data_IF_289431614658
#
_entry.id   IF_289431614658
#
_cell.length_a   1.000
_cell.length_b   1.000
_cell.length_c   1.000
_cell.angle_alpha   90.00
_cell.angle_beta   90.00
_cell.angle_gamma   90.00
#
_symmetry.space_group_name_H-M   'P 1'
#
loop_
_entity.id
_entity.type
_entity.pdbx_description
1 polymer ?
#
# COMPACT_ATOMS: atom_id res chain seq x y z
N UNK A 1 7.54 -38.45 1.02
CA UNK A 1 8.69 -38.09 1.92
C UNK A 1 9.12 -36.64 2.04
N UNK A 2 8.80 -35.91 3.56
CA UNK A 2 8.71 -34.41 3.67
C UNK A 2 10.16 -34.23 4.34
N UNK A 3 10.86 -34.03 3.39
CA UNK A 3 12.28 -33.36 3.43
C UNK A 3 12.05 -32.99 4.66
N UNK A 4 12.92 -32.68 5.95
CA UNK A 4 13.17 -31.79 7.56
C UNK A 4 14.83 -30.85 6.88
N UNK A 5 14.62 -29.60 7.16
CA UNK A 5 15.94 -28.76 6.68
C UNK A 5 15.78 -27.99 8.17
N UNK A 6 16.94 -28.60 8.71
CA UNK A 6 17.64 -28.16 9.77
C UNK A 6 18.23 -26.45 9.36
N UNK A 7 17.62 -25.39 9.71
CA UNK A 7 18.78 -24.41 9.61
C UNK A 7 19.38 -24.13 11.10
N UNK A 8 20.10 -22.99 11.13
CA UNK A 8 20.76 -22.12 12.19
C UNK A 8 20.12 -20.96 12.07
N UNK A 9 19.57 -20.79 13.38
CA UNK A 9 18.74 -19.69 13.90
C UNK A 9 19.59 -18.73 13.48
N UNK A 10 19.33 -17.33 12.99
CA UNK A 10 19.89 -15.72 12.42
C UNK A 10 19.11 -14.75 13.42
N UNK A 11 20.21 -14.08 14.05
CA UNK A 11 19.78 -12.63 14.60
C UNK A 11 18.87 -12.65 15.79
N UNK A 12 19.16 -13.74 16.80
CA UNK A 12 18.17 -13.97 17.69
C UNK A 12 19.35 -14.69 18.94
N UNK A 13 20.68 -14.42 18.47
CA UNK A 13 21.99 -15.21 19.54
C UNK A 13 21.92 -14.20 20.84
N UNK A 14 21.76 -13.01 20.17
CA UNK A 14 22.46 -11.78 21.31
C UNK A 14 20.96 -11.39 21.87
N UNK A 15 20.69 -11.44 23.26
CA UNK A 15 19.61 -10.86 23.62
C UNK A 15 18.88 -9.41 23.85
N UNK A 16 20.23 -8.41 23.52
CA UNK A 16 20.05 -7.25 23.38
C UNK A 16 20.09 -6.65 22.01
N UNK A 17 20.52 -6.82 21.39
CA UNK A 17 20.01 -6.93 19.68
C UNK A 17 18.58 -7.37 19.52
N UNK A 18 18.42 -6.05 18.67
CA UNK A 18 16.76 -6.09 18.40
C UNK A 18 17.21 -6.37 16.58
N UNK A 19 16.38 -7.74 16.66
CA UNK A 19 16.79 -8.15 15.01
C UNK A 19 15.87 -7.72 14.23
N UNK A 20 16.05 -7.65 12.72
CA UNK A 20 15.25 -6.96 12.03
C UNK A 20 15.13 -7.72 11.09
N UNK A 21 13.67 -8.46 10.81
CA UNK A 21 13.56 -9.51 9.93
C UNK A 21 12.74 -8.62 8.64
N UNK A 22 12.36 -9.16 7.31
CA UNK A 22 11.49 -9.07 6.88
C UNK A 22 11.29 -10.26 5.51
N UNK A 23 10.00 -9.92 4.47
CA UNK A 23 9.67 -10.62 3.26
C UNK A 23 10.32 -9.21 1.97
N UNK A 24 10.72 -9.40 0.69
CA UNK A 24 10.91 -9.34 -0.15
C UNK A 24 10.59 -9.75 -1.63
N UNK A 25 10.00 -9.20 -1.73
CA UNK A 25 9.54 -9.26 -3.22
C UNK A 25 9.97 -8.58 -4.33
N UNK A 26 11.51 -8.95 -5.21
CA UNK A 26 12.10 -9.27 -5.90
C UNK A 26 11.21 -7.88 -6.99
N UNK A 27 10.25 -8.21 -7.53
CA UNK A 27 9.02 -7.78 -8.39
C UNK A 27 7.87 -6.96 -7.35
N UNK A 28 7.18 -6.17 -7.76
CA UNK A 28 5.76 -5.94 -7.16
C UNK A 28 4.74 -7.14 -7.80
N UNK A 29 4.74 -7.88 -7.12
CA UNK A 29 3.54 -8.78 -7.47
C UNK A 29 2.11 -8.27 -8.45
N UNK A 30 1.45 -7.21 -8.04
CA UNK A 30 0.85 -6.35 -8.71
C UNK A 30 0.58 -5.76 -9.81
N UNK A 31 2.03 -5.57 -10.87
CA UNK A 31 2.90 -4.66 -11.69
C UNK A 31 3.15 -5.00 -12.76
N UNK A 32 2.39 -6.33 -13.02
CA UNK A 32 1.93 -6.58 -14.50
C UNK A 32 1.27 -5.67 -14.99
N UNK A 33 1.55 -4.07 -14.73
CA UNK A 33 1.64 -3.41 -16.10
C UNK A 33 1.16 -4.35 -17.30
N UNK A 34 0.13 -3.76 -17.99
CA UNK A 34 -0.74 -4.25 -19.45
C UNK A 34 0.90 -3.63 -20.28
N UNK A 35 1.29 -5.06 -20.54
CA UNK A 35 2.13 -5.18 -21.19
C UNK A 35 1.59 -5.94 -22.14
N UNK A 36 0.85 -5.41 -23.51
CA UNK A 36 0.06 -6.61 -24.37
C UNK A 36 1.88 -7.12 -25.25
N UNK A 37 2.63 -6.72 -25.13
CA UNK A 37 3.87 -7.15 -25.93
C UNK A 37 4.64 -7.31 -24.67
N UNK A 38 5.59 -9.12 -24.93
CA UNK A 38 6.18 -9.71 -24.01
C UNK A 38 7.72 -9.36 -24.66
N UNK A 39 8.03 -7.64 -24.26
CA UNK A 39 9.44 -7.58 -25.03
C UNK A 39 10.20 -7.03 -23.15
N UNK A 40 9.12 -6.41 -22.44
CA UNK A 40 9.86 -6.21 -21.10
C UNK A 40 8.97 -6.66 -20.11
N UNK A 41 9.10 -7.97 -19.50
CA UNK A 41 8.52 -8.64 -18.64
C UNK A 41 8.20 -7.82 -17.09
N UNK A 42 8.91 -6.90 -16.53
CA UNK A 42 8.98 -6.46 -15.29
C UNK A 42 8.60 -5.01 -14.79
N UNK A 43 8.06 -4.49 -13.95
CA UNK A 43 7.73 -3.00 -13.39
C UNK A 43 9.25 -2.86 -13.13
N UNK A 44 10.11 -3.04 -12.32
CA UNK A 44 11.57 -3.04 -11.91
C UNK A 44 11.51 -2.81 -10.23
N UNK A 45 10.40 -2.91 -10.02
CA UNK A 45 9.80 -2.54 -8.83
C UNK A 45 10.04 -3.37 -7.50
N UNK A 46 11.00 -3.17 -6.65
CA UNK A 46 11.31 -4.01 -5.35
C UNK A 46 10.45 -4.01 -4.36
N UNK A 47 10.11 -4.69 -3.72
CA UNK A 47 8.99 -4.56 -2.79
C UNK A 47 9.56 -5.03 -0.96
N UNK A 48 10.29 -4.12 0.04
CA UNK A 48 10.40 -4.67 1.02
C UNK A 48 9.46 -4.54 1.78
N UNK A 49 9.46 -5.22 2.66
CA UNK A 49 8.69 -4.98 3.92
C UNK A 49 9.57 -6.08 5.33
N UNK A 50 9.53 -4.86 6.20
CA UNK A 50 10.38 -5.50 7.57
C UNK A 50 9.84 -4.59 8.94
N UNK A 51 10.25 -5.45 9.98
CA UNK A 51 9.50 -5.51 11.41
C UNK A 51 11.15 -5.86 12.41
N UNK A 52 10.91 -5.57 13.60
CA UNK A 52 11.57 -5.87 14.57
C UNK A 52 11.33 -7.09 15.43
N UNK A 53 12.00 -8.00 15.56
CA UNK A 53 12.35 -9.58 16.37
C UNK A 53 12.09 -10.50 15.31
N UNK A 54 11.16 -12.18 15.47
CA UNK A 54 11.29 -13.05 14.59
C UNK A 54 10.22 -12.53 13.71
N UNK A 55 11.05 -13.48 12.18
CA UNK A 55 10.34 -13.24 11.05
C UNK A 55 8.82 -13.76 10.95
N UNK A 56 8.59 -15.01 11.43
CA UNK A 56 7.17 -15.13 11.90
C UNK A 56 6.19 -14.27 12.17
N UNK A 57 6.35 -12.99 12.74
CA UNK A 57 5.45 -11.46 13.18
C UNK A 57 4.72 -11.54 11.64
N UNK A 58 5.97 -10.97 10.90
CA UNK A 58 5.78 -10.42 9.61
C UNK A 58 5.28 -11.37 8.70
N UNK A 59 5.81 -12.79 8.60
CA UNK A 59 5.34 -13.46 7.49
C UNK A 59 3.74 -13.72 7.43
N UNK A 60 3.45 -14.36 9.39
CA UNK A 60 2.04 -14.36 9.26
C UNK A 60 0.98 -13.29 9.56
N UNK A 61 1.80 -12.09 9.87
CA UNK A 61 1.09 -10.83 9.47
C UNK A 61 0.69 -10.94 11.05
N UNK A 62 1.49 -11.21 12.42
CA UNK A 62 0.80 -10.63 13.29
C UNK A 62 1.44 -8.98 13.55
N UNK A 63 1.76 -8.42 13.18
CA UNK A 63 2.93 -7.12 13.61
C UNK A 63 2.28 -6.33 12.67
N UNK A 64 2.79 -5.08 12.66
CA UNK A 64 2.84 -4.16 11.69
C UNK A 64 4.23 -3.90 11.31
N UNK A 65 4.30 -3.69 9.73
CA UNK A 65 5.56 -3.39 9.13
C UNK A 65 5.74 -2.18 8.60
N UNK A 66 6.99 -2.12 8.29
CA UNK A 66 7.05 -1.21 7.49
C UNK A 66 7.64 -1.49 5.80
N UNK A 67 6.91 -0.29 5.07
CA UNK A 67 6.54 -1.63 3.77
C UNK A 67 7.88 -0.22 2.81
N UNK A 68 9.20 -0.57 2.07
CA UNK A 68 9.89 -0.03 1.37
C UNK A 68 9.31 -0.60 -0.60
N UNK A 69 9.36 0.86 -0.83
CA UNK A 69 8.91 0.58 -2.61
C UNK A 69 10.74 0.88 -3.41
N UNK A 70 11.38 0.08 -3.97
CA UNK A 70 12.68 0.51 -4.37
C UNK A 70 12.28 0.48 -6.23
N UNK A 71 12.54 1.78 -6.75
CA UNK A 71 12.45 1.52 -8.10
C UNK A 71 14.42 1.22 -8.78
N UNK A 72 14.17 0.98 -10.20
CA UNK A 72 15.21 0.83 -10.76
C UNK A 72 16.38 1.55 -10.23
N UNK A 73 16.15 2.46 -9.97
CA UNK A 73 16.97 3.99 -10.45
C UNK A 73 17.80 3.69 -8.70
N UNK A 74 17.09 2.83 -7.61
CA UNK A 74 17.04 2.84 -6.32
C UNK A 74 16.78 4.28 -5.33
N UNK A 75 15.56 4.63 -5.90
CA UNK A 75 14.62 5.39 -5.32
C UNK A 75 14.40 4.65 -4.03
N UNK A 76 14.33 4.91 -2.84
CA UNK A 76 13.15 4.51 -2.24
C UNK A 76 11.96 5.65 -1.48
N UNK A 77 11.06 5.29 -1.70
CA UNK A 77 9.56 5.18 -0.97
C UNK A 77 9.42 4.54 0.16
N UNK A 78 9.67 4.84 1.26
CA UNK A 78 8.93 4.18 2.92
C UNK A 78 7.36 4.84 2.68
N UNK A 79 6.63 3.36 3.59
CA UNK A 79 5.64 3.93 4.57
C UNK A 79 6.06 3.00 5.81
N UNK A 80 6.07 3.75 6.76
CA UNK A 80 6.50 4.12 8.15
C UNK A 80 5.52 3.64 8.98
N UNK A 81 5.37 2.12 9.76
CA UNK A 81 3.77 2.22 10.90
C UNK A 81 4.46 2.14 11.95
N UNK A 82 3.04 2.17 13.12
CA UNK A 82 3.66 2.22 14.22
C UNK A 82 3.82 0.53 14.58
N UNK A 83 5.14 0.37 14.74
CA UNK A 83 5.46 -1.13 14.93
C UNK A 83 5.65 -1.21 16.81
N UNK A 84 3.60 -1.06 17.55
CA UNK A 84 4.13 -1.36 19.25
C UNK A 84 4.02 -2.77 19.31
N UNK A 85 4.21 -3.89 18.79
CA UNK A 85 4.44 -5.25 19.46
C UNK A 85 5.39 -5.61 18.21
N UNK A 86 6.37 -7.10 18.91
CA UNK A 86 7.11 -7.69 18.05
C UNK A 86 7.04 -9.30 18.65
N UNK A 87 7.49 -10.09 17.55
CA UNK A 87 7.31 -11.66 18.19
C UNK A 87 8.57 -12.08 18.43
N UNK A 88 8.91 -12.81 19.44
CA UNK A 88 10.10 -12.98 20.15
C UNK A 88 10.25 -14.49 20.42
N UNK A 89 11.11 -15.34 20.56
CA UNK A 89 11.17 -16.50 21.26
C UNK A 89 10.94 -16.32 22.74
N UNK A 90 10.69 -17.60 23.38
CA UNK A 90 11.21 -17.74 25.19
C UNK A 90 12.43 -18.43 24.89
N UNK A 91 13.00 -17.63 26.49
CA UNK A 91 14.18 -18.24 26.68
C UNK A 91 14.22 -19.89 27.19
N UNK A 92 12.45 -20.49 27.24
CA UNK A 92 12.78 -21.92 28.15
C UNK A 92 11.88 -22.85 26.75
N UNK A 93 11.47 -22.04 26.25
CA UNK A 93 10.66 -23.20 25.40
C UNK A 93 10.88 -22.85 23.94
N UNK A 94 11.60 -21.49 23.61
CA UNK A 94 11.93 -21.32 22.07
C UNK A 94 10.44 -20.81 21.43
N UNK A 95 9.53 -20.88 22.37
CA UNK A 95 7.81 -20.67 21.53
C UNK A 95 7.51 -19.18 21.55
N UNK A 96 7.59 -18.69 20.26
CA UNK A 96 7.19 -17.53 19.84
C UNK A 96 5.98 -16.44 20.77
N UNK A 97 6.45 -15.32 21.37
CA UNK A 97 5.69 -14.57 22.14
C UNK A 97 5.65 -13.21 21.51
N UNK A 98 4.30 -12.49 21.72
CA UNK A 98 3.91 -11.24 21.09
C UNK A 98 4.45 -10.57 22.36
N UNK A 99 5.29 -9.46 22.02
CA UNK A 99 5.78 -8.97 23.61
C UNK A 99 5.77 -7.05 22.82
N UNK A 100 5.55 -6.14 23.61
CA UNK A 100 5.47 -4.95 23.22
C UNK A 100 6.60 -4.35 22.80
N UNK A 101 6.61 -3.01 21.93
CA UNK A 101 7.93 -2.54 21.98
C UNK A 101 7.79 -1.45 22.64
N UNK A 102 9.39 -0.57 23.42
CA UNK A 102 9.42 0.74 24.24
C UNK A 102 9.06 1.78 22.57
N UNK A 103 8.43 3.00 23.08
CA UNK A 103 8.06 4.20 22.43
C UNK A 103 8.67 4.66 21.42
N UNK A 104 10.54 4.19 21.53
CA UNK A 104 11.34 4.51 20.58
C UNK A 104 10.87 3.37 18.72
N UNK A 105 11.27 2.56 19.13
CA UNK A 105 10.95 1.42 17.86
C UNK A 105 9.75 1.32 17.51
N UNK A 106 8.88 1.64 17.83
CA UNK A 106 7.24 2.03 17.93
C UNK A 106 7.76 2.82 16.55
N UNK A 107 8.42 4.13 16.75
CA UNK A 107 7.96 5.32 15.16
C UNK A 107 9.62 5.39 14.46
N UNK A 108 10.20 4.02 14.59
CA UNK A 108 11.43 4.21 13.94
C UNK A 108 11.33 3.39 12.79
N UNK A 109 12.31 3.76 11.68
CA UNK A 109 12.18 3.00 10.60
C UNK A 109 12.60 1.66 10.87
N UNK A 110 12.06 0.23 10.60
CA UNK A 110 12.95 -0.94 10.75
C UNK A 110 14.32 -1.34 10.23
N UNK A 111 14.32 -0.86 9.13
CA UNK A 111 15.42 -0.27 8.01
C UNK A 111 15.98 0.63 8.02
N UNK A 112 17.11 1.26 7.65
CA UNK A 112 18.27 1.92 7.43
C UNK A 112 18.81 1.66 5.86
N UNK A 113 18.26 3.29 4.72
CA UNK A 113 18.60 3.72 3.63
C UNK A 113 19.78 2.51 2.92
N UNK A 114 20.97 2.38 3.72
CA UNK A 114 21.57 1.29 3.25
C UNK A 114 21.12 -0.27 3.24
N UNK A 115 20.52 -0.50 4.13
CA UNK A 115 19.96 -1.89 4.36
C UNK A 115 19.07 -2.17 3.04
N UNK A 116 18.30 -1.36 3.41
CA UNK A 116 17.18 -0.96 1.70
C UNK A 116 17.45 -1.26 0.24
N UNK A 117 18.83 -0.54 0.06
CA UNK A 117 19.70 -0.30 -1.18
C UNK A 117 20.25 -1.95 -1.39
N UNK A 118 20.61 -2.24 -0.21
CA UNK A 118 21.64 -3.47 -0.62
C UNK A 118 20.64 -4.93 -0.54
N UNK A 119 19.34 -4.93 0.00
CA UNK A 119 18.16 -5.57 -0.44
C UNK A 119 17.61 -5.62 -2.12
N UNK A 120 17.74 -4.39 -2.08
CA UNK A 120 18.05 -4.20 -3.77
C UNK A 120 18.08 -4.68 -5.01
N UNK A 121 20.07 -4.50 -4.24
CA UNK A 121 20.81 -5.37 -5.02
C UNK A 121 21.00 -6.88 -4.85
N UNK A 122 20.28 -7.19 -3.45
CA UNK A 122 20.06 -8.52 -3.80
C UNK A 122 19.14 -9.18 -4.88
N UNK A 123 18.14 -8.43 -4.82
CA UNK A 123 16.51 -8.50 -5.63
C UNK A 123 16.98 -8.71 -6.55
N UNK A 124 18.14 -7.74 -7.36
CA UNK A 124 18.34 -7.93 -8.81
C UNK A 124 19.62 -9.13 -9.00
N UNK A 125 20.63 -9.56 -8.16
CA UNK A 125 21.11 -10.74 -8.02
C UNK A 125 20.39 -12.05 -8.01
N UNK A 126 19.23 -12.06 -7.28
CA UNK A 126 18.40 -13.39 -7.37
C UNK A 126 17.68 -13.61 -8.35
N UNK A 127 16.54 -12.39 -8.83
CA UNK A 127 16.52 -12.62 -10.29
C UNK A 127 17.30 -12.83 -11.88
N UNK A 128 18.66 -12.71 -11.56
CA UNK A 128 19.34 -13.00 -12.35
C UNK A 128 20.01 -14.17 -12.44
N UNK A 129 19.99 -14.47 -11.23
CA UNK A 129 20.36 -16.24 -10.49
C UNK A 129 19.57 -17.22 -11.07
N UNK A 130 18.06 -16.80 -10.73
CA UNK A 130 17.12 -17.99 -10.58
C UNK A 130 16.09 -17.64 -12.10
N UNK A 131 16.21 -16.61 -12.89
CA UNK A 131 15.76 -16.32 -14.24
C UNK A 131 14.20 -15.95 -14.47
N UNK A 132 14.30 -15.14 -12.96
CA UNK A 132 12.68 -14.08 -12.60
C UNK A 132 12.42 -13.92 -11.16
N UNK A 133 11.01 -13.44 -11.18
CA UNK A 133 11.13 -12.77 -9.85
C UNK A 133 10.46 -14.03 -8.67
N UNK A 134 11.26 -13.41 -7.31
CA UNK A 134 11.55 -14.21 -6.23
C UNK A 134 11.08 -13.25 -5.05
N UNK A 135 10.15 -14.51 -4.03
CA UNK A 135 9.63 -14.00 -3.21
C UNK A 135 10.84 -14.73 -1.77
N UNK A 136 11.66 -13.81 -1.44
CA UNK A 136 12.66 -13.56 -0.50
C UNK A 136 12.53 -13.02 1.04
N UNK A 137 12.83 -13.80 1.68
CA UNK A 137 12.50 -13.95 3.23
C UNK A 137 13.80 -13.42 4.10
N UNK A 138 14.10 -12.75 4.87
CA UNK A 138 15.45 -11.90 4.85
C UNK A 138 15.88 -12.06 6.59
N UNK A 139 17.15 -11.71 6.87
CA UNK A 139 17.14 -11.12 8.21
C UNK A 139 18.71 -10.03 8.44
N UNK A 140 18.23 -9.05 8.97
CA UNK A 140 19.44 -8.11 8.40
C UNK A 140 19.75 -8.02 10.58
N UNK A 141 21.39 -8.73 10.12
CA UNK A 141 22.09 -8.27 11.50
C UNK A 141 22.84 -6.50 11.45
N UNK A 142 22.83 -5.58 12.20
CA UNK A 142 23.38 -4.23 12.12
C UNK A 142 24.88 -4.23 12.60
N UNK A 143 24.85 -4.96 13.58
CA UNK A 143 26.36 -5.15 14.16
C UNK A 143 26.86 -6.09 13.60
N UNK A 144 26.79 -6.64 12.81
CA UNK A 144 28.02 -7.63 11.94
C UNK A 144 27.66 -6.83 10.07
N UNK A 145 26.91 -6.02 9.94
CA UNK A 145 26.20 -5.60 9.08
C UNK A 145 25.98 -6.49 7.75
N UNK A 146 25.45 -7.56 7.88
CA UNK A 146 25.25 -8.51 7.49
C UNK A 146 23.77 -8.87 7.11
N UNK A 147 23.25 -9.21 6.15
CA UNK A 147 21.76 -9.46 5.22
C UNK A 147 22.32 -11.08 5.18
N UNK A 148 21.04 -11.37 5.94
CA UNK A 148 21.35 -12.81 5.64
C UNK A 148 20.18 -13.52 4.76
N UNK A 149 20.22 -14.03 3.79
CA UNK A 149 19.05 -14.57 2.77
C UNK A 149 18.73 -16.25 3.49
N UNK A 150 17.25 -16.12 4.14
CA UNK A 150 16.95 -17.42 4.97
C UNK A 150 15.82 -18.10 3.93
N UNK A 151 15.23 -17.43 3.16
CA UNK A 151 14.30 -18.01 1.91
C UNK A 151 14.74 -17.78 0.92
N UNK A 152 14.47 -18.09 -0.63
CA UNK A 152 14.08 -17.94 -1.28
C UNK A 152 13.21 -18.76 -2.31
N UNK A 153 12.34 -18.33 -2.93
CA UNK A 153 11.22 -18.54 -3.92
C UNK A 153 10.85 -18.31 -5.05
N UNK A 154 10.61 -18.76 -6.28
CA UNK A 154 10.19 -18.35 -7.19
C UNK A 154 8.44 -17.45 -7.22
N UNK A 155 8.44 -16.21 -7.90
CA UNK A 155 7.31 -15.60 -7.56
C UNK A 155 5.96 -16.47 -8.68
N UNK A 156 5.20 -17.16 -8.35
CA UNK A 156 4.66 -17.08 -9.66
C UNK A 156 3.97 -16.22 -10.55
N UNK A 157 3.89 -16.27 -11.86
CA UNK A 157 4.04 -14.73 -12.45
C UNK A 157 2.43 -15.10 -13.22
N UNK A 158 1.45 -15.10 -12.80
CA UNK A 158 0.15 -15.33 -12.96
C UNK A 158 -0.22 -14.36 -14.72
N UNK A 159 -1.26 -14.54 -15.08
CA UNK A 159 -1.62 -13.48 -16.33
C UNK A 159 -3.02 -13.01 -15.54
N UNK A 160 -3.12 -12.28 -14.94
CA UNK A 160 -4.18 -11.02 -14.29
C UNK A 160 -5.33 -10.73 -15.43
N UNK A 161 -6.11 -10.48 -15.65
CA UNK A 161 -7.46 -9.75 -16.73
C UNK A 161 -6.90 -8.20 -16.49
N UNK A 162 -7.17 -7.77 -17.28
CA UNK A 162 -6.87 -5.91 -17.70
C UNK A 162 -7.40 -4.92 -15.99
N UNK A 163 -6.75 -4.49 -15.72
CA UNK A 163 -7.52 -3.77 -14.38
C UNK A 163 -8.94 -2.69 -14.93
N UNK A 164 -9.58 -2.91 -13.86
CA UNK A 164 -10.82 -1.81 -14.26
C UNK A 164 -11.53 -1.49 -13.25
N UNK A 165 -12.14 -0.36 -13.15
CA UNK A 165 -12.79 0.36 -11.48
C UNK A 165 -13.89 1.06 -12.14
N UNK A 166 -14.99 1.40 -11.01
CA UNK A 166 -15.99 2.09 -11.22
C UNK A 166 -15.53 3.64 -10.87
N UNK A 167 -15.85 4.74 -12.13
CA UNK A 167 -16.09 5.59 -12.27
C UNK A 167 -17.26 6.42 -11.16
N UNK A 168 -18.64 5.70 -11.92
CA UNK A 168 -19.57 6.37 -11.99
C UNK A 168 -20.73 5.30 -10.95
N UNK A 169 -19.91 5.03 -9.96
CA UNK A 169 -21.15 3.51 -9.01
C UNK A 169 -22.50 4.26 -8.51
N UNK A 170 -22.43 5.80 -8.78
CA UNK A 170 -23.36 6.36 -7.65
C UNK A 170 -24.72 5.98 -8.93
N UNK A 171 -24.46 5.69 -9.96
CA UNK A 171 -25.38 4.91 -11.13
C UNK A 171 -26.25 3.30 -10.89
N UNK A 172 -25.05 2.65 -10.32
CA UNK A 172 -25.95 1.60 -9.77
C UNK A 172 -26.52 1.71 -8.66
N UNK A 173 -27.70 0.41 -8.84
CA UNK A 173 -28.82 0.26 -7.66
C UNK A 173 -28.39 -0.82 -6.89
N UNK A 174 -28.17 -0.61 -5.78
CA UNK A 174 -28.28 -1.87 -4.95
C UNK A 174 -27.20 -1.15 -3.51
N UNK A 175 -27.29 -2.18 -2.59
CA UNK A 175 -26.26 -1.80 -1.44
C UNK A 175 -25.08 -2.13 -1.34
N UNK A 176 -24.39 -0.54 -1.10
CA UNK A 176 -22.42 -0.50 -0.92
C UNK A 176 -22.34 -0.96 0.00
N UNK A 177 -20.99 -1.83 -0.04
CA UNK A 177 -20.13 -1.92 0.95
C UNK A 177 -18.62 -2.05 0.97
N UNK A 178 -18.67 -0.69 1.89
CA UNK A 178 -16.75 -0.30 1.69
C UNK A 178 -16.08 -0.43 3.22
N UNK A 179 -14.87 -1.21 2.65
CA UNK A 179 -13.63 -1.70 3.12
C UNK A 179 -12.55 -1.41 2.78
N UNK A 180 -11.68 -2.05 2.47
CA UNK A 180 -10.28 -1.68 2.32
C UNK A 180 -9.89 -3.43 1.28
N UNK A 181 -8.95 -2.93 0.45
CA UNK A 181 -7.98 -3.79 -0.39
C UNK A 181 -6.94 -4.71 0.29
N UNK A 182 -7.25 -6.11 0.51
CA UNK A 182 -5.58 -6.74 0.88
C UNK A 182 -5.22 -7.35 0.02
N UNK A 183 -5.41 -7.54 -1.42
CA UNK A 183 -5.27 -7.98 -2.51
C UNK A 183 -5.17 -7.56 -3.93
N UNK A 184 -5.02 -6.89 -4.38
CA UNK A 184 -5.87 -6.53 -5.72
C UNK A 184 -5.64 -7.87 -6.94
N UNK A 185 -4.83 -8.75 -7.05
CA UNK A 185 -5.27 -9.77 -8.11
C UNK A 185 -5.61 -9.19 -9.59
N UNK A 186 -4.45 -8.13 -9.56
CA UNK A 186 -4.72 -7.84 -10.97
C UNK A 186 -5.73 -6.15 -11.33
N UNK A 187 -6.52 -5.91 -10.09
CA UNK A 187 -7.21 -5.04 -9.86
C UNK A 187 -8.66 -5.09 -11.19
N UNK A 188 -8.65 -5.81 -11.77
CA UNK A 188 -10.04 -6.20 -12.78
C UNK A 188 -11.11 -6.23 -11.82
N UNK A 189 -12.71 -5.77 -12.13
CA UNK A 189 -13.70 -5.83 -11.43
C UNK A 189 -14.08 -7.27 -11.53
N UNK A 190 -14.51 -7.48 -10.70
CA UNK A 190 -15.38 -9.02 -10.80
C UNK A 190 -16.67 -8.58 -10.54
N UNK A 191 -17.58 -9.54 -11.59
CA UNK A 191 -19.26 -9.42 -11.38
C UNK A 191 -19.24 -11.41 -10.98
N UNK A 192 -20.20 -11.41 -9.36
CA UNK A 192 -19.51 -12.80 -9.42
C UNK A 192 -21.12 -13.19 -8.22
N UNK A 193 -21.07 -14.46 -8.56
CA UNK A 193 -22.51 -14.80 -7.70
C UNK A 193 -21.96 -15.04 -6.13
N UNK A 194 -22.52 -15.34 -4.73
CA UNK A 194 -22.35 -15.55 -3.22
C UNK A 194 -21.56 -17.19 -3.52
N UNK A 195 -21.87 -18.34 -4.44
CA UNK A 195 -20.78 -19.65 -4.48
C UNK A 195 -19.66 -19.23 -5.04
N UNK A 196 -19.18 -18.13 -5.92
CA UNK A 196 -17.47 -17.61 -6.43
C UNK A 196 -17.40 -16.73 -4.95
N UNK A 197 -17.33 -16.41 -3.64
CA UNK A 197 -17.21 -15.68 -2.90
C UNK A 197 -16.67 -16.97 -1.78
N UNK A 198 -15.68 -16.86 -1.21
CA UNK A 198 -14.88 -17.56 -0.26
C UNK A 198 -14.92 -16.57 1.41
N UNK A 199 -15.91 -16.66 2.17
CA UNK A 199 -15.96 -15.66 2.78
C UNK A 199 -15.02 -16.15 4.29
N UNK A 200 -14.20 -15.64 5.06
CA UNK A 200 -13.82 -15.87 6.40
C UNK A 200 -13.54 -14.90 7.50
N UNK A 201 -13.28 -15.06 9.01
CA UNK A 201 -13.46 -14.12 9.70
C UNK A 201 -12.09 -13.65 9.30
N UNK A 202 -11.25 -14.53 9.72
CA UNK A 202 -9.50 -14.19 9.19
C UNK A 202 -9.23 -14.76 7.58
N UNK A 203 -8.46 -14.45 6.92
CA UNK A 203 -7.72 -14.67 5.63
C UNK A 203 -6.74 -16.35 6.03
N UNK A 204 -6.31 -16.49 7.44
CA UNK A 204 -6.15 -18.06 7.66
C UNK A 204 -7.43 -18.98 7.42
N UNK A 205 -8.72 -18.31 7.92
CA UNK A 205 -10.19 -19.29 7.68
C UNK A 205 -10.26 -19.14 6.64
N UNK A 206 -10.03 -18.26 5.54
CA UNK A 206 -10.18 -18.01 4.26
C UNK A 206 -9.34 -19.03 3.61
N UNK A 207 -8.11 -19.32 3.90
CA UNK A 207 -7.82 -20.15 3.03
C UNK A 207 -7.76 -21.20 3.56
N UNK A 208 -7.99 -22.10 4.46
CA UNK A 208 -8.37 -23.48 5.20
C UNK A 208 -9.85 -24.03 4.21
N UNK A 209 -10.76 -22.79 4.44
CA UNK A 209 -11.98 -22.91 3.43
C UNK A 209 -11.42 -23.51 2.15
N UNK A 210 -10.81 -22.36 1.17
CA UNK A 210 -10.64 -22.08 -0.13
C UNK A 210 -10.04 -23.47 -0.12
N UNK A 211 -9.16 -24.50 0.46
CA UNK A 211 -8.35 -25.56 -0.07
C UNK A 211 -9.15 -26.78 0.24
N UNK A 212 -10.07 -26.76 1.49
CA UNK A 212 -11.38 -27.82 1.14
C UNK A 212 -12.19 -28.09 -0.18
N UNK A 213 -12.19 -26.93 -1.02
CA UNK A 213 -13.09 -26.74 -1.68
C UNK A 213 -12.64 -27.98 -3.17
N UNK A 214 -13.97 -28.53 -3.58
CA UNK A 214 -13.21 -29.32 -4.86
C UNK A 214 -13.19 -28.50 -6.09
N UNK A 215 -13.33 -27.45 -6.32
CA UNK A 215 -13.40 -26.46 -7.28
C UNK A 215 -12.76 -25.25 -7.26
N UNK A 216 -11.69 -24.91 -6.32
CA UNK A 216 -11.20 -23.50 -6.07
C UNK A 216 -11.02 -22.44 -7.38
N UNK A 217 -11.51 -23.17 -8.37
CA UNK A 217 -11.04 -22.00 -9.52
C UNK A 217 -12.17 -21.63 -9.86
N UNK A 218 -13.40 -21.96 -9.46
CA UNK A 218 -14.69 -21.01 -9.49
C UNK A 218 -15.10 -20.37 -8.62
N UNK A 219 -13.99 -19.65 -7.68
CA UNK A 219 -13.49 -18.64 -6.68
C UNK A 219 -13.28 -17.72 -7.48
N UNK A 220 -13.98 -16.48 -7.40
CA UNK A 220 -13.70 -15.40 -8.55
C UNK A 220 -13.16 -13.86 -7.07
N UNK A 221 -13.12 -14.15 -5.77
CA UNK A 221 -12.85 -13.17 -4.76
C UNK A 221 -13.19 -13.90 -3.38
N UNK A 222 -11.72 -13.13 -2.03
CA UNK A 222 -12.14 -13.52 -1.18
C UNK A 222 -12.33 -12.58 -0.40
N UNK A 223 -13.19 -12.32 0.69
CA UNK A 223 -13.71 -11.56 1.66
C UNK A 223 -12.90 -11.64 3.07
N UNK A 224 -12.60 -10.81 3.60
CA UNK A 224 -12.27 -11.14 5.37
C UNK A 224 -12.80 -9.80 6.25
N UNK A 225 -12.95 -10.43 7.12
CA UNK A 225 -13.87 -9.90 8.37
C UNK A 225 -12.77 -8.82 9.29
N UNK A 226 -11.50 -9.40 8.93
CA UNK A 226 -10.62 -8.67 9.58
C UNK A 226 -9.70 -8.53 8.60
N UNK A 227 -8.76 -6.89 8.79
CA UNK A 227 -7.54 -6.57 8.22
C UNK A 227 -5.94 -7.37 7.79
N UNK A 228 -5.76 -7.49 7.05
CA UNK A 228 -4.57 -8.46 7.04
C UNK A 228 -3.84 -7.58 6.24
N UNK A 229 -2.24 -7.77 6.21
CA UNK A 229 -1.20 -6.98 4.90
C UNK A 229 -1.38 -7.60 3.61
N UNK A 230 -1.40 -7.41 2.68
CA UNK A 230 -0.85 -7.22 1.37
C UNK A 230 -0.21 -8.52 1.32
N UNK A 231 1.04 -8.99 1.80
CA UNK A 231 2.34 -9.44 1.92
C UNK A 231 2.34 -10.68 2.56
N UNK A 232 0.85 -11.30 3.74
CA UNK A 232 1.20 -12.22 4.58
C UNK A 232 1.30 -13.57 3.91
N UNK A 233 1.55 -14.31 4.05
CA UNK A 233 2.42 -15.69 3.29
C UNK A 233 0.59 -16.01 3.02
N UNK A 234 -0.50 -16.15 3.48
CA UNK A 234 -2.06 -16.55 2.86
C UNK A 234 -2.18 -15.05 1.93
N UNK A 235 -2.12 -13.92 1.93
CA UNK A 235 -2.56 -12.95 1.05
C UNK A 235 -1.82 -13.30 -0.38
N UNK A 236 -0.28 -13.85 -0.09
CA UNK A 236 0.48 -14.04 -1.60
C UNK A 236 -0.37 -15.56 -2.10
N UNK A 237 -0.67 -16.21 -0.97
CA UNK A 237 -1.35 -17.45 -2.03
C UNK A 237 -2.48 -17.06 -2.64
N UNK A 238 -3.32 -16.28 -2.06
CA UNK A 238 -4.32 -16.27 -3.05
C UNK A 238 -4.16 -14.98 -3.81
N UNK A 239 -3.07 -14.05 -3.73
CA UNK A 239 -2.89 -13.36 -5.14
C UNK A 239 -2.08 -14.34 -6.39
N UNK A 240 -1.23 -15.32 -6.09
CA UNK A 240 -0.51 -16.36 -6.87
C UNK A 240 -1.89 -17.05 -7.62
N UNK A 241 -3.06 -17.03 -6.91
CA UNK A 241 -4.14 -17.99 -7.13
C UNK A 241 -4.55 -17.09 -8.08
N UNK A 242 -4.61 -15.64 -8.30
CA UNK A 242 -5.54 -14.76 -9.03
C UNK A 242 -6.44 -14.36 -8.47
N UNK A 243 -6.69 -14.57 -7.01
CA UNK A 243 -8.21 -14.03 -6.44
C UNK A 243 -7.55 -12.52 -5.41
N UNK A 244 -8.69 -11.55 -6.24
CA UNK A 244 -8.52 -10.67 -5.18
C UNK A 244 -9.19 -10.54 -3.66
N UNK A 245 -8.76 -10.07 -2.98
CA UNK A 245 -8.55 -10.43 -1.20
C UNK A 245 -9.16 -9.07 -0.80
N UNK A 246 -10.47 -8.75 -0.13
CA UNK A 246 -11.12 -7.58 0.46
C UNK A 246 -11.15 -7.64 1.59
N UNK A 247 -11.05 -6.82 2.65
CA UNK A 247 -11.53 -6.66 4.27
C UNK A 247 -12.79 -5.75 4.17
N UNK A 248 -13.74 -6.25 4.45
CA UNK A 248 -15.18 -5.33 4.83
C UNK A 248 -15.61 -5.83 5.98
N UNK A 249 -15.65 -4.90 6.73
CA UNK A 249 -16.01 -4.58 8.10
C UNK A 249 -17.64 -4.91 8.72
N UNK A 250 -18.28 -4.85 7.33
CA UNK A 250 -19.57 -4.97 7.79
C UNK A 250 -20.38 -6.32 8.04
N UNK A 251 -20.26 -7.22 8.08
CA UNK A 251 -19.80 -8.64 8.13
C UNK A 251 -20.98 -9.18 7.82
N UNK A 252 -21.99 -8.78 9.33
CA UNK A 252 -23.20 -9.09 9.46
C UNK A 252 -24.53 -9.08 7.52
N UNK A 253 -24.28 -7.58 7.14
CA UNK A 253 -24.71 -7.78 5.93
C UNK A 253 -24.49 -8.19 4.52
N UNK A 254 -22.94 -8.32 4.84
CA UNK A 254 -21.92 -9.30 3.65
C UNK A 254 -22.50 -10.85 3.91
N UNK A 255 -22.83 -11.23 5.00
CA UNK A 255 -23.10 -12.33 5.17
C UNK A 255 -24.80 -12.60 4.56
N UNK A 256 -25.47 -12.07 4.88
CA UNK A 256 -27.23 -11.88 4.16
C UNK A 256 -27.28 -11.71 3.14
N UNK A 257 -25.94 -11.35 1.88
CA UNK A 257 -26.10 -11.48 0.54
C UNK A 257 -25.53 -12.48 0.16
N UNK A 258 -24.60 -12.93 0.94
CA UNK A 258 -24.06 -14.90 0.49
C UNK A 258 -25.21 -16.14 0.82
N UNK A 259 -26.16 -15.49 1.65
CA UNK A 259 -27.54 -16.58 1.97
C UNK A 259 -28.27 -16.33 0.57
N UNK A 260 -28.59 -15.45 -0.36
CA UNK A 260 -29.86 -15.25 -1.32
C UNK A 260 -28.81 -15.72 -2.72
N UNK A 261 -29.09 -16.95 -2.71
CA UNK A 261 -28.13 -17.74 -4.46
C UNK A 261 -28.31 -16.79 -5.48
N UNK A 262 -29.47 -15.75 -5.67
CA UNK A 262 -29.69 -14.93 -6.88
C UNK A 262 -29.03 -13.41 -6.41
N UNK A 263 -28.58 -13.11 -5.74
CA UNK A 263 -27.35 -11.86 -5.38
C UNK A 263 -26.51 -12.08 -6.79
N UNK A 264 -25.95 -10.73 -6.94
CA UNK A 264 -25.14 -10.67 -7.82
C UNK A 264 -24.38 -9.92 -7.32
N UNK A 265 -22.86 -9.52 -7.08
CA UNK A 265 -22.44 -8.75 -6.12
C UNK A 265 -21.07 -8.56 -7.15
N UNK A 266 -20.84 -7.18 -7.28
CA UNK A 266 -19.14 -6.56 -8.21
C UNK A 266 -18.85 -6.47 -6.80
N UNK A 267 -17.78 -7.04 -7.08
CA UNK A 267 -16.33 -6.78 -6.44
C UNK A 267 -15.78 -5.38 -7.28
N UNK A 268 -14.82 -4.34 -6.53
CA UNK A 268 -14.09 -3.31 -6.91
C UNK A 268 -12.69 -3.75 -6.36
N UNK A 269 -12.03 -4.21 -6.75
CA UNK A 269 -10.54 -4.79 -5.64
C UNK A 269 -9.72 -3.51 -5.67
N UNK A 270 -9.70 -2.23 -6.37
CA UNK A 270 -8.72 -1.55 -6.49
C UNK A 270 -9.71 -0.37 -5.57
N UNK A 271 -10.88 -0.27 -4.98
CA UNK A 271 -11.70 1.20 -4.38
C UNK A 271 -12.42 0.45 -3.02
N UNK A 272 -11.89 -0.93 -3.05
CA UNK A 272 -12.11 -1.51 -1.28
C UNK A 272 -13.25 -1.89 -1.11
N UNK A 273 -14.22 -2.07 -2.39
CA UNK A 273 -16.17 -2.29 -2.31
C UNK A 273 -16.49 -3.72 -2.59
N UNK A 274 -17.65 -3.69 -2.05
CA UNK A 274 -18.57 -4.70 -2.98
C UNK A 274 -20.03 -3.97 -2.79
N UNK A 275 -20.24 -4.13 -3.85
CA UNK A 275 -21.94 -3.98 -4.17
C UNK A 275 -22.67 -5.40 -4.39
N UNK A 276 -23.89 -5.31 -3.77
CA UNK A 276 -25.26 -6.25 -4.14
C UNK A 276 -26.05 -5.53 -5.73
N UNK A 277 -26.05 -6.04 -6.11
CA UNK A 277 -26.66 -5.04 -7.72
C UNK A 277 -28.22 -5.68 -7.80
N UNK A 278 -28.86 -4.68 -7.64
CA UNK A 278 -30.03 -4.50 -8.00
C UNK A 278 -30.41 -4.58 -9.32
N UNK A 279 -31.36 -5.22 -10.53
CA UNK A 279 -31.41 -5.01 -11.62
C UNK A 279 -32.36 -5.93 -12.63
N UNK A 280 -33.19 -5.29 -13.41
CA UNK A 280 -34.10 -5.96 -14.04
C UNK A 280 -33.22 -7.16 -15.33
N UNK A 281 -32.15 -6.68 -16.04
CA UNK A 281 -31.41 -7.87 -16.57
C UNK A 281 -30.32 -7.65 -16.33
N UNK A 282 -29.43 -9.39 -15.91
CA UNK A 282 -28.36 -9.03 -15.19
C UNK A 282 -27.20 -8.59 -16.18
N UNK A 283 -26.29 -7.78 -15.45
CA UNK A 283 -25.34 -6.44 -15.82
C UNK A 283 -24.37 -7.69 -16.34
N UNK A 284 -23.84 -7.20 -17.50
CA UNK A 284 -22.06 -7.54 -17.76
C UNK A 284 -21.08 -6.12 -17.32
N UNK A 285 -20.08 -6.77 -17.47
CA UNK A 285 -19.02 -5.76 -17.19
C UNK A 285 -18.51 -4.72 -18.65
N UNK A 286 -19.14 -5.32 -19.42
CA UNK A 286 -19.08 -4.62 -21.14
C UNK A 286 -20.12 -4.14 -21.38
N UNK A 287 -21.45 -4.01 -20.56
CA UNK A 287 -22.29 -3.13 -20.26
C UNK A 287 -22.15 -2.14 -19.25
N UNK A 288 -21.79 -2.19 -18.41
CA UNK A 288 -20.78 -1.38 -17.58
C UNK A 288 -20.10 -0.46 -18.34
N UNK A 289 -19.02 -0.91 -18.94
CA UNK A 289 -17.92 -0.21 -19.64
C UNK A 289 -18.47 0.57 -20.48
N UNK A 290 -19.40 0.46 -21.15
CA UNK A 290 -20.19 0.80 -22.37
C UNK A 290 -21.35 1.83 -21.76
N UNK A 291 -21.72 1.83 -20.31
CA UNK A 291 -22.38 2.54 -20.03
C UNK A 291 -21.57 4.17 -19.09
N UNK A 292 -20.34 3.69 -19.43
CA UNK A 292 -19.65 4.66 -18.77
C UNK A 292 -19.29 4.29 -17.40
N UNK A 293 -19.56 3.45 -16.62
CA UNK A 293 -19.65 3.37 -15.38
C UNK A 293 -18.73 2.44 -14.70
N UNK A 294 -17.84 1.50 -15.73
CA UNK A 294 -16.87 1.14 -14.74
C UNK A 294 -15.69 1.41 -16.29
N UNK A 295 -14.30 1.40 -15.39
CA UNK A 295 -13.25 1.95 -17.08
C UNK A 295 -12.19 1.71 -16.81
N UNK A 296 -11.39 1.15 -17.74
CA UNK A 296 -10.49 0.26 -17.57
C UNK A 296 -9.22 1.06 -17.45
N UNK A 297 -7.90 0.80 -16.40
CA UNK A 297 -7.38 0.82 -15.80
C UNK A 297 -6.91 1.08 -14.12
N UNK A 298 -6.47 1.96 -13.74
CA UNK A 298 -6.42 1.80 -11.98
C UNK A 298 -6.64 3.55 -11.60
N UNK A 299 -7.26 2.70 -10.93
CA UNK A 299 -7.85 4.27 -9.87
C UNK A 299 -6.18 4.87 -8.98
N UNK A 300 -5.88 4.08 -7.94
CA UNK A 300 -5.08 3.76 -7.47
C UNK A 300 -3.85 2.97 -7.73
N UNK A 301 -2.97 2.84 -8.03
CA UNK A 301 -2.28 1.78 -8.33
C UNK A 301 -1.35 1.14 -7.15
N UNK A 302 -0.97 0.23 -6.44
CA UNK A 302 -1.01 -0.38 -4.83
C UNK A 302 0.19 0.12 -4.81
N UNK A 303 1.02 0.07 -5.97
CA UNK A 303 2.37 1.28 -5.41
C UNK A 303 1.83 2.20 -5.90
N UNK A 304 2.87 3.28 -4.24
CA UNK A 304 2.26 4.85 -4.75
C UNK A 304 2.29 5.69 -6.05
N UNK A 305 1.39 6.32 -6.42
CA UNK A 305 0.97 6.52 -8.15
C UNK A 305 2.28 7.16 -9.13
N UNK A 306 3.19 7.49 -8.03
CA UNK A 306 4.72 7.87 -8.59
C UNK A 306 5.46 6.80 -9.33
N UNK A 307 4.95 5.54 -8.83
CA UNK A 307 6.16 4.16 -9.44
C UNK A 307 5.42 3.39 -10.50
N UNK A 308 3.99 3.44 -10.75
CA UNK A 308 3.21 3.26 -11.67
C UNK A 308 2.99 4.20 -12.75
N UNK A 309 2.78 5.47 -12.49
CA UNK A 309 2.96 6.46 -13.27
C UNK A 309 4.53 6.91 -13.95
N UNK A 310 4.79 5.68 -14.42
CA UNK A 310 5.91 5.95 -15.47
C UNK A 310 7.53 5.63 -14.46
N UNK A 311 8.48 5.07 -15.11
CA UNK A 311 10.05 5.04 -14.88
C UNK A 311 10.12 6.58 -15.59
N UNK A 312 9.82 7.10 -16.13
CA UNK A 312 9.95 8.51 -16.47
C UNK A 312 9.68 9.86 -15.71
N UNK A 313 8.94 9.56 -14.36
CA UNK A 313 8.17 10.85 -13.99
C UNK A 313 9.50 11.56 -13.46
N UNK A 314 10.22 12.61 -14.12
CA UNK A 314 11.27 13.41 -13.77
C UNK A 314 9.65 14.77 -13.57
N UNK A 315 9.63 15.12 -12.54
CA UNK A 315 8.97 16.67 -12.05
C UNK A 315 9.97 17.51 -12.98
N UNK A 316 9.75 17.88 -14.25
CA UNK A 316 10.06 18.50 -15.25
C UNK A 316 9.77 19.73 -14.96
N UNK A 317 8.58 20.43 -14.02
CA UNK A 317 7.92 21.82 -14.03
C UNK A 317 8.03 21.91 -12.83
N UNK A 318 8.74 23.17 -12.15
CA UNK A 318 9.11 23.69 -10.79
C UNK A 318 7.83 24.01 -11.02
N UNK A 319 7.62 23.44 -8.92
CA UNK A 319 5.89 24.12 -8.58
C UNK A 319 5.74 25.81 -8.73
N UNK A 320 4.97 26.32 -9.83
CA UNK A 320 4.32 27.10 -9.79
C UNK A 320 3.01 27.16 -8.99
N UNK A 321 2.57 28.17 -9.12
CA UNK A 321 1.73 28.97 -7.93
C UNK A 321 -0.03 28.77 -9.33
N UNK A 322 0.28 28.56 -10.29
CA UNK A 322 -0.56 27.97 -11.08
C UNK A 322 -0.59 26.45 -10.89
N UNK A 323 0.35 25.58 -11.15
CA UNK A 323 0.47 24.23 -10.74
C UNK A 323 -0.23 24.13 -9.41
N UNK A 324 -0.09 24.90 -8.17
CA UNK A 324 -0.12 24.87 -7.05
C UNK A 324 -2.24 24.83 -7.04
N UNK A 325 -2.17 25.74 -8.05
CA UNK A 325 -4.13 26.37 -8.06
C UNK A 325 -5.27 24.74 -9.15
N UNK A 326 -4.30 24.26 -9.84
CA UNK A 326 -4.66 23.78 -10.76
C UNK A 326 -4.88 22.10 -9.57
N UNK A 327 -3.82 21.74 -8.77
CA UNK A 327 -4.15 21.00 -8.06
C UNK A 327 -5.06 20.86 -6.93
N UNK A 328 -5.23 22.03 -6.64
CA UNK A 328 -6.32 22.25 -5.61
C UNK A 328 -7.77 23.43 -5.69
N UNK A 329 -8.33 23.37 -7.12
CA UNK A 329 -9.30 24.29 -7.34
C UNK A 329 -10.39 24.80 -6.55
N UNK A 330 -10.46 25.98 -5.89
CA UNK A 330 -11.22 26.22 -4.37
C UNK A 330 -12.45 25.57 -4.82
N UNK A 331 -13.04 24.95 -3.76
CA UNK A 331 -14.86 24.97 -3.70
C UNK A 331 -15.66 26.25 -3.73
N UNK A 332 -15.11 27.67 -3.48
CA UNK A 332 -15.72 29.19 -3.50
C UNK A 332 -14.51 30.28 -3.77
N UNK A 333 -15.11 31.34 -4.38
CA UNK A 333 -14.22 32.75 -4.67
C UNK A 333 -13.82 33.16 -3.42
N UNK A 334 -13.37 32.52 -2.06
CA UNK A 334 -12.51 32.76 -1.23
C UNK A 334 -11.21 33.46 -1.24
N UNK A 335 -11.25 34.84 -0.45
CA UNK A 335 -10.16 35.63 -0.72
C UNK A 335 -8.64 35.05 -0.31
N UNK A 336 -8.89 34.44 1.02
CA UNK A 336 -7.82 33.03 1.78
C UNK A 336 -6.98 32.38 0.41
N UNK A 337 -7.69 31.72 -0.19
CA UNK A 337 -7.66 30.84 -1.54
C UNK A 337 -7.08 31.78 -2.30
N UNK A 338 -7.77 33.24 -2.96
CA UNK A 338 -7.20 33.39 -3.95
C UNK A 338 -5.40 34.07 -3.29
N UNK A 339 -5.10 34.07 -2.13
CA UNK A 339 -4.09 35.07 -2.06
C UNK A 339 -3.70 33.76 -0.80
N UNK A 340 -3.37 32.39 -1.33
CA UNK A 340 -3.32 31.58 0.02
C UNK A 340 -1.94 32.03 0.37
N UNK A 341 -0.95 32.63 -0.48
CA UNK A 341 0.94 32.58 0.08
C UNK A 341 1.08 33.30 0.68
N UNK A 342 -0.39 34.75 0.53
CA UNK A 342 -0.40 35.63 2.14
C UNK A 342 -0.41 35.35 3.63
N UNK A 343 -1.46 34.11 3.12
CA UNK A 343 -1.59 33.14 4.13
C UNK A 343 -0.99 32.61 4.72
N UNK A 344 -0.17 31.75 3.80
CA UNK A 344 0.74 31.02 4.28
C UNK A 344 2.45 31.59 4.97
N UNK A 345 2.04 33.17 4.51
CA UNK A 345 3.23 34.27 5.06
C UNK A 345 2.97 34.70 6.60
N UNK A 346 1.41 34.39 6.93
CA UNK A 346 1.34 34.64 8.58
C UNK A 346 1.60 33.84 9.30
N UNK A 347 1.82 32.31 9.10
CA UNK A 347 2.79 31.45 10.25
C UNK A 347 3.97 30.73 10.11
N UNK A 348 4.37 29.85 10.62
CA UNK A 348 5.72 29.10 10.53
C UNK A 348 5.19 27.58 10.30
N UNK A 349 6.24 27.10 9.65
CA UNK A 349 5.86 25.86 9.10
C UNK A 349 4.86 25.22 9.93
N UNK A 350 5.39 25.20 11.47
CA UNK A 350 4.61 24.24 12.95
C UNK A 350 3.31 24.77 13.26
N UNK A 351 3.30 26.06 13.15
CA UNK A 351 2.07 26.61 13.05
C UNK A 351 1.04 26.44 12.03
N UNK A 352 1.48 26.30 10.86
CA UNK A 352 0.57 25.80 9.63
C UNK A 352 0.04 24.51 10.10
N UNK A 353 1.08 23.66 9.79
CA UNK A 353 0.74 21.91 10.40
C UNK A 353 -0.41 22.11 11.64
N UNK A 354 0.23 23.13 12.71
CA UNK A 354 -1.18 22.70 13.79
C UNK A 354 -2.86 23.49 12.96
N UNK A 355 -2.65 24.27 12.26
CA UNK A 355 -3.70 24.73 11.87
C UNK A 355 -4.49 24.17 11.10
N UNK A 356 -3.63 23.17 10.18
CA UNK A 356 -3.89 22.33 9.42
C UNK A 356 -4.70 21.00 10.07
N UNK A 357 -4.44 20.81 11.38
CA UNK A 357 -4.85 19.89 12.21
C UNK A 357 -6.39 20.24 13.06
N UNK A 358 -6.41 21.12 12.48
CA UNK A 358 -8.29 21.98 12.97
C UNK A 358 -9.09 22.17 11.91
N UNK A 359 -8.45 21.97 10.72
CA UNK A 359 -8.79 22.69 9.52
C UNK A 359 -9.78 21.81 8.85
N UNK A 360 -11.03 21.77 8.07
CA UNK A 360 -11.83 21.37 7.64
C UNK A 360 -12.50 22.02 6.47
N UNK A 361 -13.15 20.69 5.47
CA UNK A 361 -13.59 21.51 3.98
C UNK A 361 -12.57 22.60 3.55
N UNK A 362 -12.94 24.00 2.77
CA UNK A 362 -12.32 24.53 2.45
C UNK A 362 -11.38 24.95 2.99
N UNK A 363 -11.11 25.35 4.55
CA UNK A 363 -10.02 25.83 5.23
C UNK A 363 -8.48 25.04 4.95
N UNK A 364 -9.24 23.41 5.03
CA UNK A 364 -7.90 22.69 5.05
C UNK A 364 -7.63 22.53 3.62
N UNK A 365 -8.22 22.86 2.23
CA UNK A 365 -7.24 23.38 0.76
C UNK A 365 -6.78 24.39 1.23
N UNK A 366 -7.59 25.27 1.82
CA UNK A 366 -6.19 26.81 1.80
C UNK A 366 -5.20 26.73 2.94
N UNK A 367 -4.67 25.82 3.57
CA UNK A 367 -3.65 25.08 4.79
C UNK A 367 -2.91 24.59 3.59
N UNK A 368 -3.50 23.55 3.10
CA UNK A 368 -2.51 22.16 2.29
C UNK A 368 -1.81 23.23 1.43
N UNK A 369 -2.61 24.20 0.21
CA UNK A 369 -1.98 25.21 -0.35
C UNK A 369 -0.73 25.54 0.09
N UNK A 370 -1.04 26.41 1.47
CA UNK A 370 -0.23 27.31 1.87
C UNK A 370 0.62 25.89 2.73
N UNK A 371 0.74 25.34 2.94
CA UNK A 371 1.96 24.70 3.65
C UNK A 371 2.69 24.34 2.00
N UNK A 372 2.58 23.60 1.11
CA UNK A 372 3.33 23.71 -0.33
C UNK A 372 3.78 24.89 -0.73
N UNK A 373 3.45 25.70 -0.83
CA UNK A 373 3.89 27.52 -1.39
C UNK A 373 4.71 27.69 0.14
N UNK A 374 4.78 27.09 1.26
CA UNK A 374 5.89 27.38 1.92
C UNK A 374 7.25 26.34 1.34
N UNK A 375 7.02 25.15 1.44
CA UNK A 375 7.92 23.76 0.99
C UNK A 375 8.33 24.39 -0.14
N UNK A 376 7.96 24.94 -1.08
CA UNK A 376 8.54 25.50 -2.22
C UNK A 376 9.52 26.54 -1.88
N UNK A 377 9.08 27.70 -1.12
CA UNK A 377 9.78 28.51 -0.59
C UNK A 377 11.39 28.17 0.95
N UNK A 378 11.16 26.95 0.98
CA UNK A 378 12.25 26.90 1.85
C UNK A 378 13.55 26.52 1.27
N UNK A 379 13.74 26.04 -0.02
CA UNK A 379 14.84 26.20 -1.08
C UNK A 379 15.23 27.49 -1.43
N UNK A 380 14.68 28.52 -1.60
CA UNK A 380 15.05 29.75 -2.23
C UNK A 380 15.53 30.50 -0.87
N UNK A 381 15.26 30.17 0.22
CA UNK A 381 15.48 31.45 1.41
C UNK A 381 16.25 30.30 1.63
N UNK A 382 16.95 29.11 1.56
CA UNK A 382 18.31 28.80 2.04
C UNK A 382 19.54 29.36 1.18
N UNK A 383 19.25 29.24 -0.17
CA UNK A 383 20.24 29.14 -1.30
C UNK A 383 21.05 30.28 -1.35
N UNK A 384 20.95 31.52 -0.59
CA UNK A 384 21.19 32.70 -0.34
C UNK A 384 22.18 32.41 0.71
N UNK A 385 22.66 31.78 1.90
CA UNK A 385 22.73 31.42 3.14
C UNK A 385 23.74 30.20 2.73
N UNK A 386 23.62 28.94 2.48
CA UNK A 386 23.70 27.80 2.59
C UNK A 386 24.09 26.71 1.15
N UNK A 387 25.22 26.65 0.66
CA UNK A 387 25.75 25.82 -0.29
C UNK A 387 25.04 24.30 -0.06
N UNK A 388 23.87 23.78 -0.57
CA UNK A 388 23.65 22.48 -0.12
C UNK A 388 24.10 21.27 -1.29
N UNK A 389 25.08 20.37 -0.85
CA UNK A 389 25.58 18.86 -1.23
C UNK A 389 24.11 18.33 -2.36
N UNK A 390 24.52 17.66 -3.17
CA UNK A 390 23.56 16.82 -4.37
C UNK A 390 22.67 16.17 -3.30
N UNK A 391 23.03 15.52 -2.57
CA UNK A 391 22.53 14.46 -2.03
C UNK A 391 21.22 15.39 -1.14
N UNK A 392 21.73 16.25 -0.29
CA UNK A 392 21.09 16.94 0.36
C UNK A 392 20.00 17.99 -0.22
N UNK A 393 20.40 18.36 -1.52
CA UNK A 393 19.34 18.80 -2.53
C UNK A 393 18.62 17.32 -3.32
N UNK A 394 18.50 15.96 -3.54
CA UNK A 394 17.90 15.41 -3.51
C UNK A 394 17.06 14.70 -2.29
N UNK A 395 17.98 14.68 -1.27
CA UNK A 395 16.71 14.78 -0.12
C UNK A 395 15.75 15.58 -0.14
N UNK A 396 16.11 17.36 -0.20
CA UNK A 396 14.77 18.08 -0.07
C UNK A 396 13.60 17.92 -1.01
N UNK A 397 13.88 17.41 -2.58
CA UNK A 397 13.22 17.07 -3.67
C UNK A 397 12.37 15.98 -3.21
N UNK A 398 13.15 14.73 -2.99
CA UNK A 398 12.06 14.10 -2.39
C UNK A 398 11.06 14.48 -1.05
N UNK A 399 11.64 15.10 -0.42
CA UNK A 399 10.87 15.79 0.92
C UNK A 399 9.42 16.70 -0.13
N UNK A 400 9.90 17.47 -0.63
CA UNK A 400 8.60 17.63 -1.53
C UNK A 400 7.63 16.97 -1.98
N UNK A 401 8.41 16.53 -2.69
CA UNK A 401 7.53 15.07 -3.55
C UNK A 401 6.76 14.35 -2.45
N UNK A 402 7.25 13.88 -1.18
CA UNK A 402 6.39 13.28 -0.37
C UNK A 402 5.78 14.18 0.37
N UNK A 403 5.69 15.66 0.40
CA UNK A 403 5.02 16.18 0.97
C UNK A 403 3.82 16.40 0.12
N UNK A 404 3.79 17.00 -1.08
CA UNK A 404 2.90 16.91 -2.21
C UNK A 404 1.88 15.62 -1.88
N UNK A 405 2.60 14.16 -2.00
CA UNK A 405 1.70 12.80 -1.83
C UNK A 405 0.73 13.09 -0.73
N UNK A 406 1.33 13.34 0.09
CA UNK A 406 0.64 13.48 1.43
C UNK A 406 -0.57 14.37 1.48
N UNK A 407 -0.28 15.70 0.99
CA UNK A 407 -1.12 16.94 0.66
C UNK A 407 -2.76 16.12 -0.64
N UNK A 408 -2.31 14.92 -1.63
CA UNK A 408 -2.96 14.46 -2.78
C UNK A 408 -3.99 13.50 -1.91
N UNK A 409 -3.44 12.40 -0.98
CA UNK A 409 -3.67 11.50 -0.23
C UNK A 409 -4.99 12.04 1.01
N UNK A 410 -4.82 13.20 1.42
CA UNK A 410 -5.61 13.79 2.76
C UNK A 410 -6.76 14.20 1.92
N UNK A 411 -6.80 14.62 0.84
CA UNK A 411 -7.68 15.37 -0.08
C UNK A 411 -8.83 14.57 -0.74
N UNK A 412 -8.40 13.27 -1.43
CA UNK A 412 -9.17 12.35 -1.75
C UNK A 412 -9.48 11.85 -0.64
N UNK A 413 -9.48 11.31 0.63
CA UNK A 413 -10.40 10.97 1.70
C UNK A 413 -10.85 12.31 2.38
N UNK A 414 -10.70 13.78 1.97
CA UNK A 414 -11.78 14.48 2.39
C UNK A 414 -12.90 15.07 1.88
N UNK A 415 -12.73 14.63 -0.17
CA UNK A 415 -13.80 14.75 -0.84
C UNK A 415 -14.86 13.15 -0.63
N UNK A 416 -14.24 12.02 -0.06
CA UNK A 416 -14.76 11.25 0.09
C UNK A 416 -15.77 10.91 1.69
N UNK A 417 -15.51 11.82 2.53
CA UNK A 417 -16.17 11.95 3.39
C UNK A 417 -16.99 13.11 4.22
N UNK A 418 -17.78 13.40 3.85
CA UNK A 418 -18.96 14.52 4.13
C UNK A 418 -18.90 14.51 5.14
N UNK A 419 -17.93 13.80 6.50
CA UNK A 419 -18.29 13.58 8.34
C UNK A 419 -16.88 14.18 8.80
N UNK A 420 -17.50 14.60 10.02
CA UNK A 420 -16.86 15.52 10.68
C UNK A 420 -15.71 14.70 11.46
N UNK A 421 -14.26 14.63 11.43
CA UNK A 421 -13.35 13.62 12.39
C UNK A 421 -11.65 14.81 12.33
N UNK A 422 -11.53 15.00 13.24
CA UNK A 422 -10.40 15.51 13.41
C UNK A 422 -8.88 15.04 13.11
N UNK A 423 -8.14 15.83 12.37
CA UNK A 423 -6.93 15.52 11.54
C UNK A 423 -5.57 14.30 12.05
N UNK A 424 -6.39 14.35 13.35
CA UNK A 424 -5.05 12.94 14.42
C UNK A 424 -5.21 11.81 14.26
N UNK A 425 -4.53 10.51 13.77
CA UNK A 425 -4.34 9.38 14.25
C UNK A 425 -3.22 8.80 13.48
N UNK A 426 -2.91 8.87 12.45
CA UNK A 426 -1.87 8.35 11.28
C UNK A 426 -0.92 8.97 10.56
N UNK A 427 -0.75 10.28 10.61
CA UNK A 427 0.14 10.94 10.04
C UNK A 427 1.40 11.80 10.89
N UNK A 428 2.10 11.08 11.72
CA UNK A 428 3.16 12.39 11.98
C UNK A 428 4.44 12.50 10.70
N UNK A 429 4.23 13.19 10.60
CA UNK A 429 5.21 13.87 9.20
C UNK A 429 6.76 13.89 10.14
#
# INVERSE_FOLDING_TARGET
FTPVLIQRMIGESNPQALPKCGVMFTEDCQSKIATLDSSQPTSGITVVQAAYGHNEGVVSSLIPVDSYYINQQHNIIPIIRPKTHRMMPTEISGELKLVANNSRPAVTPSLNAGAVISLKNFAEKLEQFYGGPMDVEFVVNEEENTVYIVQARPLVARKFEEAMYLQNQHLLQGEVLKGSTIGAAGGSLRLVKPSQIVFGQTLGEALDKYQELQNPQEIEAIVTGRHAPSTSHWATVFHNEGKPVLHLPQLDNFQSWLQNPDASILVSPQQGMAINLKFEKEPTLENLQASNIAVKGWVDYPAAPLISASLQFQPKEKLTNEAIKALYPPLSNNEKWLNFQKYAGQFDFKELLQQLHLSQGEDLQIGLAALLYKFKSVPVRHAGTLELDPEQKQRLEALQSYAFMLAKDILENVHANQTTRPFAANYCL
#
